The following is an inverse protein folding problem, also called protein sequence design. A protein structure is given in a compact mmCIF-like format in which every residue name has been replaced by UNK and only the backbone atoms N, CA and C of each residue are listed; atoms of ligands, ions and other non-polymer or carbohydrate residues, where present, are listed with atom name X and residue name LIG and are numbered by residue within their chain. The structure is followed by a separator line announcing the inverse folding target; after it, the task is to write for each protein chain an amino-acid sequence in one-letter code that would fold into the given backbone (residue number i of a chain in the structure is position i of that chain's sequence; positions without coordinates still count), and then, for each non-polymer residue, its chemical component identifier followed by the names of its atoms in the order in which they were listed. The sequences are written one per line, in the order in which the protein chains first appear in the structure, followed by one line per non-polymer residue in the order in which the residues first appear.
data_IF_574935970459
#
_entry.id   IF_574935970459
#
_cell.length_a   1.000
_cell.length_b   1.000
_cell.length_c   1.000
_cell.angle_alpha   90.00
_cell.angle_beta   90.00
_cell.angle_gamma   90.00
#
_symmetry.space_group_name_H-M   'P 1'
#
loop_
_entity.id
_entity.type
_entity.pdbx_description
1 polymer ?
#
# COMPACT_ATOMS: atom_id res chain seq x y z
N UNK A 1 2.81 7.21 -39.72
CA UNK A 1 2.17 5.99 -39.18
C UNK A 1 2.39 6.12 -37.89
N UNK A 2 1.68 6.98 -37.02
CA UNK A 2 1.79 7.55 -35.66
C UNK A 2 1.54 6.17 -34.98
N UNK A 3 2.24 5.11 -34.33
CA UNK A 3 1.45 4.60 -33.63
C UNK A 3 1.03 5.41 -32.07
N UNK A 4 0.11 5.66 -32.02
CA UNK A 4 -0.25 6.13 -30.63
C UNK A 4 -0.76 5.00 -30.02
N UNK A 5 -0.10 4.61 -29.69
CA UNK A 5 0.48 3.43 -28.10
C UNK A 5 -0.79 4.01 -26.81
N UNK A 6 -1.93 3.27 -27.12
CA UNK A 6 -3.22 3.22 -26.44
C UNK A 6 -2.38 2.42 -25.33
N UNK A 7 -1.43 3.70 -24.15
CA UNK A 7 -0.80 2.63 -23.01
C UNK A 7 -2.22 2.22 -21.96
N UNK A 8 -3.27 1.82 -22.13
CA UNK A 8 -3.97 1.00 -21.17
C UNK A 8 -4.13 -0.78 -22.17
N UNK A 9 -2.82 -1.15 -21.06
CA UNK A 9 -2.21 -2.13 -20.59
C UNK A 9 -3.01 -2.41 -19.74
N UNK A 10 -4.79 -3.59 -20.04
CA UNK A 10 -5.09 -4.35 -19.07
C UNK A 10 -4.27 -5.36 -18.35
N UNK A 11 -3.06 -5.00 -17.71
CA UNK A 11 -1.93 -5.85 -16.84
C UNK A 11 -2.40 -6.87 -16.04
N UNK A 12 -3.04 -7.94 -16.51
CA UNK A 12 -2.74 -9.17 -16.24
C UNK A 12 -1.58 -10.06 -16.57
N UNK A 13 -0.79 -9.69 -16.59
CA UNK A 13 0.69 -10.05 -16.38
C UNK A 13 0.98 -10.62 -14.93
N UNK A 14 1.17 -11.67 -14.98
CA UNK A 14 1.72 -12.14 -13.31
C UNK A 14 2.93 -11.34 -12.92
N UNK A 15 2.63 -10.61 -11.90
CA UNK A 15 4.17 -9.65 -11.35
C UNK A 15 4.54 -10.45 -10.43
N UNK A 16 6.01 -10.91 -10.80
CA UNK A 16 7.08 -11.83 -10.24
C UNK A 16 7.32 -10.70 -9.05
N UNK A 17 7.92 -10.81 -8.08
CA UNK A 17 8.07 -10.46 -7.23
C UNK A 17 9.41 -11.34 -6.36
N UNK A 18 10.21 -10.73 -5.57
CA UNK A 18 11.38 -11.08 -4.59
C UNK A 18 10.43 -11.25 -3.22
N UNK A 19 11.18 -12.94 -2.76
CA UNK A 19 10.72 -13.07 -1.00
C UNK A 19 11.61 -12.51 -0.15
N UNK A 20 11.69 -10.81 -0.54
CA UNK A 20 12.39 -10.15 0.55
C UNK A 20 10.96 -9.69 1.47
N UNK A 21 11.18 -9.52 2.59
CA UNK A 21 10.65 -9.25 3.69
C UNK A 21 10.62 -7.73 4.34
N UNK A 22 9.83 -6.89 3.51
CA UNK A 22 9.97 -5.71 3.60
C UNK A 22 8.59 -4.40 3.98
N UNK A 23 7.94 -5.22 4.82
CA UNK A 23 6.34 -4.93 5.15
C UNK A 23 5.98 -3.71 4.99
N UNK A 24 4.83 -3.58 4.19
CA UNK A 24 4.38 -2.18 3.76
C UNK A 24 2.80 -2.28 4.04
N UNK A 25 1.89 -0.88 4.44
CA UNK A 25 0.52 -1.02 4.91
C UNK A 25 -0.03 -0.45 3.55
N UNK A 26 -0.76 -1.32 3.17
CA UNK A 26 -1.51 -0.99 1.90
C UNK A 26 -3.25 -0.40 1.75
N UNK A 27 -3.76 -0.19 1.08
CA UNK A 27 -5.24 0.06 1.07
C UNK A 27 -5.77 -0.72 0.14
N UNK A 28 -6.59 -1.72 0.18
CA UNK A 28 -7.49 -2.76 -0.61
C UNK A 28 -9.13 -2.61 -0.16
N UNK A 29 -9.72 -2.70 -1.72
CA UNK A 29 -11.32 -3.00 -0.99
C UNK A 29 -11.77 -2.69 0.35
N UNK A 30 -11.67 -1.42 0.67
CA UNK A 30 -12.61 -0.74 2.33
C UNK A 30 -11.37 -1.22 3.06
N UNK A 31 -10.32 -1.74 3.07
CA UNK A 31 -8.94 -2.05 4.04
C UNK A 31 -8.04 -2.18 4.00
N UNK A 32 -7.34 -1.62 5.03
CA UNK A 32 -5.99 -1.85 5.76
C UNK A 32 -5.62 -2.86 5.50
N UNK A 33 -4.27 -3.23 4.48
CA UNK A 33 -3.69 -4.71 4.51
C UNK A 33 -2.23 -4.86 4.55
N UNK A 34 -1.49 -5.46 4.98
CA UNK A 34 -0.11 -5.83 5.66
C UNK A 34 0.26 -6.60 3.84
N UNK A 35 1.10 -5.92 3.22
CA UNK A 35 1.84 -6.74 2.09
C UNK A 35 3.61 -6.51 2.42
N UNK A 36 3.79 -8.05 2.16
CA UNK A 36 4.79 -8.62 2.82
C UNK A 36 6.00 -7.45 1.73
N UNK A 37 6.55 -6.96 0.45
CA UNK A 37 6.95 -5.90 0.29
C UNK A 37 6.39 -4.77 -0.62
N UNK A 38 6.59 -3.95 -1.22
CA UNK A 38 6.16 -2.73 -2.05
C UNK A 38 6.15 -3.83 -3.40
N UNK A 39 6.85 -4.39 -3.94
CA UNK A 39 6.42 -5.59 -4.93
C UNK A 39 5.08 -6.20 -4.73
N UNK A 40 4.57 -6.64 -4.02
CA UNK A 40 3.20 -7.14 -3.31
C UNK A 40 2.11 -6.69 -3.61
N UNK A 41 2.51 -5.44 -2.66
CA UNK A 41 1.45 -4.17 -3.19
C UNK A 41 1.21 -3.45 -4.12
N UNK A 42 2.20 -3.62 -5.02
CA UNK A 42 1.80 -2.94 -6.20
C UNK A 42 1.43 -3.93 -7.41
N UNK A 43 1.50 -5.79 -7.15
CA UNK A 43 1.39 -6.28 -7.65
C UNK A 43 -0.48 -6.24 -7.62
N UNK A 44 -0.65 -6.06 -6.71
CA UNK A 44 -2.29 -6.10 -5.89
C UNK A 44 -3.11 -4.81 -6.51
N UNK A 45 -2.43 -4.10 -6.87
CA UNK A 45 -3.15 -2.92 -7.21
C UNK A 45 -3.67 -2.16 -6.12
N UNK A 46 -2.62 -2.31 -4.83
CA UNK A 46 -3.54 -1.35 -3.78
C UNK A 46 -2.63 -0.40 -3.83
N UNK A 47 -3.15 0.86 -2.73
CA UNK A 47 -3.01 2.13 -2.63
C UNK A 47 -1.58 1.61 -1.39
N UNK A 48 -0.47 2.41 -1.61
CA UNK A 48 0.41 2.56 -0.53
C UNK A 48 0.08 3.55 0.47
N UNK A 49 0.17 3.28 1.88
CA UNK A 49 0.15 3.69 2.90
C UNK A 49 1.19 4.43 3.83
N UNK A 50 1.92 3.78 4.39
CA UNK A 50 3.20 3.88 5.16
C UNK A 50 4.10 2.45 5.20
N UNK A 51 5.61 2.81 5.52
CA UNK A 51 6.15 1.93 5.74
C UNK A 51 6.28 0.80 6.97
N UNK A 52 6.05 -0.13 6.84
CA UNK A 52 6.02 -1.05 7.95
C UNK A 52 4.31 -1.99 7.50
N UNK A 53 3.90 -2.87 8.90
CA UNK A 53 3.03 -3.69 9.07
C UNK A 53 1.79 -2.68 9.27
N UNK A 54 0.21 -2.89 8.77
CA UNK A 54 -0.84 -2.12 8.38
C UNK A 54 -1.02 -2.26 10.36
N UNK A 55 -1.11 -1.30 11.46
CA UNK A 55 -1.37 -1.59 12.58
C UNK A 55 -2.79 -1.01 12.65
N UNK A 56 -3.72 -2.00 13.44
CA UNK A 56 -4.78 -1.94 13.95
C UNK A 56 -5.10 -0.81 14.26
N UNK A 57 -6.23 0.05 13.92
CA UNK A 57 -6.77 1.28 14.57
C UNK A 57 -7.30 0.91 16.32
N UNK A 58 -7.02 -0.27 16.83
CA UNK A 58 -7.91 -0.62 18.18
C UNK A 58 -6.30 -0.15 19.39
N UNK A 59 -5.33 0.59 18.66
CA UNK A 59 -4.38 0.80 19.93
C UNK A 59 -3.35 2.19 19.70
N UNK A 60 -4.39 3.15 18.57
CA UNK A 60 -4.28 4.91 18.51
C UNK A 60 -4.95 5.18 19.86
N UNK A 61 -4.94 5.15 21.35
CA UNK A 61 -4.96 5.47 22.76
C UNK A 61 -3.97 7.01 22.42
N UNK A 62 -4.63 7.89 21.41
CA UNK A 62 -4.80 9.35 21.87
C UNK A 62 -5.15 9.56 22.70
N UNK A 63 -4.42 10.15 24.63
CA UNK A 63 -5.25 10.68 25.00
C UNK A 63 -5.92 11.95 24.48
N UNK A 64 -6.95 12.45 24.67
CA UNK A 64 -7.69 13.75 24.26
C UNK A 64 -6.47 15.21 25.45
N UNK A 65 -5.18 14.55 25.13
CA UNK A 65 -4.58 15.87 26.29
C UNK A 65 -4.32 16.37 25.28
N UNK A 66 -5.16 17.62 24.42
CA UNK A 66 -4.92 18.54 24.03
C UNK A 66 -3.87 19.77 25.15
N UNK A 67 -2.11 19.69 24.95
CA UNK A 67 -1.24 20.31 25.25
C UNK A 67 -0.62 20.84 24.63
N UNK A 68 -1.39 22.38 23.62
CA UNK A 68 -0.71 22.75 22.47
C UNK A 68 0.36 23.70 23.14
N UNK A 69 1.60 23.02 22.16
CA UNK A 69 2.94 24.04 22.85
C UNK A 69 2.83 25.81 21.80
N UNK A 70 3.31 26.55 23.07
CA UNK A 70 2.98 27.56 22.18
C UNK A 70 4.63 27.79 21.45
#
# INVERSE_FOLDING_TARGET
MVKIYNDKEDDDRPTICTADYSPVCGYKDGKLKTYSNKCNLTASKAYYKYSGECKDDTTTVCTDDYTPVC
#
